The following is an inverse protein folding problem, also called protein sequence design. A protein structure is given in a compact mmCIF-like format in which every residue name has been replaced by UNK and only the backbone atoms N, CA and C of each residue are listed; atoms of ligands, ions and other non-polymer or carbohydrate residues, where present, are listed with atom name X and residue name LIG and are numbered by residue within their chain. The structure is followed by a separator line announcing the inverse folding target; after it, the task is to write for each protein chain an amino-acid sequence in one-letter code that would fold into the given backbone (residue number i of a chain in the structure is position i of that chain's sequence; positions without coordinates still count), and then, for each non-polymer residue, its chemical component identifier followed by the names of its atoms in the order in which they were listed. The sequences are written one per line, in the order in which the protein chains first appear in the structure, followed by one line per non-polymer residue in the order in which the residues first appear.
data_IF_602249085553
#
_entry.id   IF_602249085553
#
_cell.length_a   1.000
_cell.length_b   1.000
_cell.length_c   1.000
_cell.angle_alpha   90.00
_cell.angle_beta   90.00
_cell.angle_gamma   90.00
#
_symmetry.space_group_name_H-M   'P 1'
#
loop_
_entity.id
_entity.type
_entity.pdbx_description
1 polymer ?
#
# COMPACT_ATOMS: atom_id res chain seq x y z
N UNK A 1 -3.39 -0.93 12.73
CA UNK A 1 -3.25 0.44 12.37
C UNK A 1 -3.39 0.23 11.09
N UNK A 2 -2.59 -0.13 9.66
CA UNK A 2 -2.92 0.39 8.55
C UNK A 2 -4.51 -0.70 8.06
N UNK A 3 -4.31 -1.58 8.03
CA UNK A 3 -5.79 -2.70 8.06
C UNK A 3 -6.68 -2.32 8.20
N UNK A 4 -7.03 -1.46 9.39
CA UNK A 4 -8.31 -0.95 9.65
C UNK A 4 -8.73 0.07 8.70
N UNK A 5 -7.82 0.93 8.76
CA UNK A 5 -8.15 2.14 7.92
C UNK A 5 -8.36 2.02 6.25
N UNK A 6 -7.24 0.96 5.80
CA UNK A 6 -7.84 0.20 4.31
C UNK A 6 -9.74 -0.07 4.22
N UNK A 7 -9.79 -1.47 5.58
CA UNK A 7 -10.83 -1.82 5.51
C UNK A 7 -12.19 -0.32 5.16
N UNK A 8 -11.99 0.56 6.51
CA UNK A 8 -12.87 1.54 6.49
C UNK A 8 -12.83 2.52 4.79
N UNK A 9 -11.68 2.77 4.46
CA UNK A 9 -11.32 3.54 3.11
C UNK A 9 -12.14 2.64 2.10
N UNK A 10 -12.10 1.63 1.76
CA UNK A 10 -12.86 0.63 0.93
C UNK A 10 -14.21 0.80 0.88
N UNK A 11 -14.67 0.37 2.31
CA UNK A 11 -16.21 0.74 2.59
C UNK A 11 -16.39 2.19 1.92
N UNK A 12 -15.79 3.15 2.34
CA UNK A 12 -16.10 4.80 2.02
C UNK A 12 -16.26 4.70 0.41
N UNK A 13 -15.41 4.15 -0.23
CA UNK A 13 -14.68 4.46 -1.70
C UNK A 13 -15.94 3.69 -2.30
N UNK A 14 -16.70 2.62 -2.19
CA UNK A 14 -17.17 1.56 -2.30
C UNK A 14 -19.04 2.73 -1.86
N UNK A 15 -19.63 3.20 -1.20
CA UNK A 15 -20.73 3.89 -0.50
C UNK A 15 -20.28 5.08 -1.73
N UNK A 16 -19.53 5.69 -1.41
CA UNK A 16 -19.36 6.84 -2.60
C UNK A 16 -19.17 6.85 -4.36
N UNK A 17 -18.68 5.46 -4.77
CA UNK A 17 -18.75 5.22 -6.21
C UNK A 17 -20.25 4.79 -6.24
N UNK A 18 -21.05 3.84 -5.12
CA UNK A 18 -22.62 3.92 -5.53
C UNK A 18 -23.56 4.69 -5.69
N UNK A 19 -23.25 5.66 -4.43
CA UNK A 19 -23.75 7.06 -4.91
C UNK A 19 -23.85 7.70 -6.08
N UNK A 20 -22.14 7.84 -6.84
CA UNK A 20 -21.74 8.67 -7.64
C UNK A 20 -22.75 7.68 -9.13
N UNK A 21 -22.67 6.61 -9.24
CA UNK A 21 -22.95 5.64 -10.31
C UNK A 21 -24.68 6.01 -10.35
N UNK A 22 -25.73 5.74 -9.19
CA UNK A 22 -26.57 6.23 -8.93
C UNK A 22 -27.32 7.11 -9.37
N UNK A 23 -26.51 8.45 -8.76
CA UNK A 23 -26.62 9.48 -9.81
C UNK A 23 -26.68 9.94 -11.31
N UNK A 24 -25.72 9.35 -11.53
CA UNK A 24 -25.67 9.48 -13.17
C UNK A 24 -26.83 8.62 -13.84
N UNK A 25 -27.49 7.46 -13.44
CA UNK A 25 -28.54 6.71 -13.39
C UNK A 25 -29.78 7.53 -13.49
N UNK A 26 -29.78 8.05 -12.31
CA UNK A 26 -31.07 8.91 -12.21
C UNK A 26 -31.20 10.33 -13.47
N UNK A 27 -30.09 10.80 -13.57
CA UNK A 27 -30.06 11.85 -14.63
C UNK A 27 -30.09 11.29 -16.03
N UNK A 28 -30.84 10.13 -16.18
CA UNK A 28 -31.24 9.72 -17.63
C UNK A 28 -29.28 9.10 -18.30
N UNK A 29 -28.44 8.81 -17.82
CA UNK A 29 -27.32 8.92 -18.60
C UNK A 29 -27.35 7.12 -19.13
N UNK A 30 -27.37 6.57 -19.84
CA UNK A 30 -26.53 5.41 -20.42
C UNK A 30 -26.02 4.74 -19.48
N UNK A 31 -25.83 3.42 -18.91
CA UNK A 31 -25.21 2.52 -18.68
C UNK A 31 -23.93 2.44 -18.95
N UNK A 32 -23.18 3.22 -20.19
CA UNK A 32 -22.16 2.92 -20.65
C UNK A 32 -21.71 4.18 -19.83
N UNK A 33 -22.13 5.72 -20.58
CA UNK A 33 -22.07 7.07 -19.48
C UNK A 33 -21.74 6.90 -18.47
N UNK A 34 -22.88 6.31 -17.56
CA UNK A 34 -22.87 6.68 -16.00
C UNK A 34 -21.26 5.56 -15.44
N UNK A 35 -20.77 4.54 -16.15
CA UNK A 35 -19.96 3.87 -15.75
C UNK A 35 -18.59 4.36 -16.30
N UNK A 36 -18.67 5.14 -17.24
CA UNK A 36 -17.52 5.98 -17.35
C UNK A 36 -17.40 6.98 -16.61
N UNK A 37 -18.12 7.96 -16.28
CA UNK A 37 -18.34 9.37 -15.21
C UNK A 37 -17.98 8.99 -14.18
N UNK A 38 -18.33 7.48 -13.80
CA UNK A 38 -18.19 7.24 -12.67
C UNK A 38 -16.43 6.26 -12.08
N UNK A 39 -15.69 6.76 -13.18
CA UNK A 39 -14.59 6.49 -13.03
C UNK A 39 -13.45 6.86 -12.10
N UNK A 40 -13.14 8.04 -12.58
CA UNK A 40 -12.37 8.94 -12.19
C UNK A 40 -12.56 9.26 -10.56
N UNK A 41 -11.68 8.80 -9.89
CA UNK A 41 -11.99 9.40 -8.54
C UNK A 41 -12.59 8.47 -7.25
N UNK A 42 -13.79 7.67 -8.35
CA UNK A 42 -14.63 6.97 -7.43
C UNK A 42 -13.63 5.38 -7.70
N UNK A 43 -14.57 4.67 -8.92
CA UNK A 43 -14.55 3.04 -9.06
C UNK A 43 -13.02 2.90 -9.37
N UNK A 44 -12.02 3.47 -9.99
CA UNK A 44 -10.71 3.65 -10.24
C UNK A 44 -9.79 3.54 -8.54
N UNK A 45 -9.98 4.52 -7.77
CA UNK A 45 -10.06 4.89 -6.43
C UNK A 45 -9.55 3.55 -5.46
N UNK A 46 -11.57 3.27 -5.57
CA UNK A 46 -12.02 2.13 -4.90
C UNK A 46 -11.23 0.51 -5.44
N UNK A 47 -10.82 0.25 -7.05
CA UNK A 47 -10.06 -1.07 -7.19
C UNK A 47 -8.62 -0.62 -6.67
N UNK A 48 -8.12 0.60 -6.75
CA UNK A 48 -6.90 0.72 -6.26
C UNK A 48 -6.39 0.16 -4.43
N UNK A 49 -7.68 0.59 -3.78
CA UNK A 49 -7.50 0.71 -2.45
C UNK A 49 -7.73 -1.17 -2.08
N UNK A 50 -8.72 -1.01 -2.65
CA UNK A 50 -9.13 -2.89 -2.78
C UNK A 50 -8.35 -3.53 -2.68
N UNK A 51 -6.89 -3.82 -3.96
CA UNK A 51 -5.99 -4.13 -4.42
C UNK A 51 -4.85 -4.07 -3.26
N UNK A 52 -5.03 -2.74 -3.08
CA UNK A 52 -3.75 -2.39 -2.09
C UNK A 52 -4.17 -2.96 -0.57
N UNK A 53 -5.67 -3.07 0.04
CA UNK A 53 -5.95 -3.74 1.12
C UNK A 53 -5.55 -5.57 1.28
N UNK A 54 -6.18 -6.09 -0.12
CA UNK A 54 -6.22 -6.88 -0.36
C UNK A 54 -4.49 -7.62 -0.36
N UNK A 55 -3.33 -7.31 -0.72
CA UNK A 55 -1.97 -7.39 -0.51
C UNK A 55 -1.62 -7.17 0.36
N UNK A 56 -2.15 -5.98 1.63
CA UNK A 56 -1.64 -5.48 2.69
C UNK A 56 -2.19 -6.97 3.72
N UNK A 57 -3.69 -7.33 3.74
CA UNK A 57 -3.78 -8.74 4.21
C UNK A 57 -3.28 -9.54 3.94
N UNK A 58 -2.83 -9.75 3.15
CA UNK A 58 -2.13 -11.30 2.96
C UNK A 58 -0.50 -11.26 3.54
N UNK A 59 -0.15 -10.08 3.23
CA UNK A 59 1.44 -9.89 3.62
C UNK A 59 1.06 -9.87 5.35
N UNK A 60 0.37 -9.63 5.65
CA UNK A 60 0.08 -9.21 6.98
C UNK A 60 0.04 -10.89 7.89
N UNK A 61 -0.84 -11.52 7.23
CA UNK A 61 -1.82 -12.77 7.69
C UNK A 61 -0.01 -13.81 7.30
N UNK A 62 0.46 -13.65 6.46
CA UNK A 62 2.14 -14.13 5.93
C UNK A 62 2.87 -13.79 7.45
N UNK A 63 3.24 -12.96 7.80
CA UNK A 63 3.74 -12.44 8.77
C UNK A 63 3.82 -12.56 9.77
N UNK A 64 2.58 -13.56 10.17
CA UNK A 64 1.98 -13.66 11.78
C UNK A 64 1.75 -15.31 11.72
N UNK A 65 2.30 -15.77 9.99
CA UNK A 65 1.74 -17.56 10.42
C UNK A 65 2.91 -18.24 10.79
N UNK A 66 2.43 -19.39 12.04
CA UNK A 66 3.33 -20.22 12.83
C UNK A 66 4.56 -20.58 11.88
N UNK A 67 4.11 -21.09 10.43
CA UNK A 67 4.70 -21.44 9.70
C UNK A 67 5.87 -20.50 9.23
N UNK A 68 6.57 -19.65 9.29
CA UNK A 68 7.45 -18.84 9.16
C UNK A 68 8.33 -18.73 9.98
N UNK A 69 9.64 -18.97 10.00
CA UNK A 69 10.27 -19.23 10.87
C UNK A 69 10.78 -17.57 11.71
N UNK A 70 10.45 -18.02 13.22
CA UNK A 70 10.74 -16.82 14.66
C UNK A 70 11.79 -15.99 13.74
N UNK A 71 12.93 -16.38 13.63
CA UNK A 71 13.84 -14.99 13.49
C UNK A 71 13.44 -13.79 12.43
N UNK A 72 12.43 -14.76 10.90
CA UNK A 72 12.05 -13.65 9.81
C UNK A 72 10.88 -12.67 10.06
N UNK A 73 10.04 -13.49 10.80
CA UNK A 73 9.12 -12.97 11.09
C UNK A 73 9.11 -11.38 11.82
N UNK A 74 10.21 -10.61 12.49
CA UNK A 74 10.06 -9.37 12.91
C UNK A 74 10.68 -8.58 11.89
N UNK A 75 11.90 -8.98 11.25
CA UNK A 75 11.64 -8.33 9.84
C UNK A 75 10.79 -7.94 8.47
N UNK A 76 9.96 -9.28 8.69
CA UNK A 76 8.42 -8.84 7.34
C UNK A 76 7.42 -8.06 8.15
N UNK A 77 7.13 -8.63 9.21
CA UNK A 77 6.44 -7.57 10.06
C UNK A 77 6.41 -5.80 10.00
N UNK A 78 7.54 -6.01 10.00
CA UNK A 78 8.46 -4.25 9.34
C UNK A 78 8.09 -4.06 8.26
N UNK A 79 8.26 -4.88 7.35
CA UNK A 79 8.18 -4.59 5.45
C UNK A 79 6.51 -4.42 5.58
N UNK A 80 5.77 -5.25 6.04
CA UNK A 80 4.46 -5.03 6.31
C UNK A 80 3.71 -3.84 6.48
N UNK A 81 4.25 -3.46 7.93
CA UNK A 81 3.88 -2.33 8.13
C UNK A 81 4.41 -1.04 7.06
N UNK A 82 5.47 -1.53 7.17
CA UNK A 82 5.85 0.23 6.14
C UNK A 82 5.23 0.12 4.70
N UNK A 83 4.85 -1.36 3.93
CA UNK A 83 4.42 -1.17 2.91
C UNK A 83 2.56 -0.83 3.50
N UNK A 84 2.13 -0.94 4.34
CA UNK A 84 0.68 -0.67 4.70
C UNK A 84 0.65 0.92 4.65
N UNK A 85 1.33 1.85 5.36
CA UNK A 85 1.76 3.04 5.99
C UNK A 85 1.94 3.99 4.88
N UNK A 86 2.94 3.44 3.77
CA UNK A 86 2.92 4.29 2.97
C UNK A 86 2.21 4.09 1.44
N UNK A 87 1.24 2.97 1.82
CA UNK A 87 0.80 3.06 0.03
C UNK A 87 -0.71 4.03 1.41
N UNK A 88 -0.78 3.83 2.29
CA UNK A 88 -2.24 4.26 3.03
C UNK A 88 -1.48 6.00 2.88
N UNK A 89 -0.66 5.94 3.07
CA UNK A 89 -0.46 7.81 2.91
C UNK A 89 -0.51 8.24 1.52
N UNK A 90 -0.72 7.66 0.42
CA UNK A 90 -1.26 7.88 -0.75
C UNK A 90 -2.96 8.85 -0.81
N UNK A 91 -3.65 8.23 0.24
CA UNK A 91 -4.61 7.76 0.57
C UNK A 91 -5.07 8.77 1.58
N UNK A 92 -4.31 9.59 2.25
CA UNK A 92 -4.66 10.36 3.10
C UNK A 92 -5.54 11.15 3.13
N UNK A 93 -5.82 12.16 1.68
CA UNK A 93 -6.98 13.15 1.52
C UNK A 93 -8.28 12.89 1.79
N UNK A 94 -8.38 10.97 0.92
CA UNK A 94 -9.44 10.47 0.73
C UNK A 94 -10.23 10.09 2.14
N UNK A 95 -9.09 10.08 3.31
CA UNK A 95 -9.14 9.43 4.79
C UNK A 95 -9.62 10.53 5.76
N UNK A 96 -8.89 12.02 5.13
CA UNK A 96 -9.39 13.33 5.67
C UNK A 96 -11.57 13.51 5.55
N UNK A 97 -11.39 13.34 3.82
CA UNK A 97 -12.56 13.94 3.49
C UNK A 97 -13.96 12.87 3.88
N UNK A 98 -13.85 11.81 4.03
CA UNK A 98 -14.21 10.80 4.54
C UNK A 98 -14.64 10.81 6.59
N UNK A 99 -13.92 11.91 6.95
CA UNK A 99 -13.70 12.03 8.30
C UNK A 99 -13.02 11.05 9.13
N UNK A 100 -12.49 9.94 8.51
CA UNK A 100 -11.76 8.87 9.39
C UNK A 100 -10.20 9.67 10.25
N UNK A 101 -9.96 10.79 9.58
CA UNK A 101 -9.11 11.55 9.93
C UNK A 101 -8.84 12.69 9.93
N UNK A 102 -9.02 13.62 11.43
CA UNK A 102 -9.03 14.45 11.70
C UNK A 102 -7.78 15.30 12.40
N UNK A 103 -7.45 17.04 12.31
CA UNK A 103 -6.33 17.63 12.66
C UNK A 103 -5.10 17.26 12.10
N UNK A 104 -4.27 17.75 12.32
CA UNK A 104 -2.64 17.35 12.40
C UNK A 104 -2.33 16.18 11.88
N UNK A 105 -2.60 15.70 13.21
CA UNK A 105 -1.89 14.47 14.15
C UNK A 105 -1.51 13.21 12.88
N UNK A 106 -2.70 12.72 12.06
CA UNK A 106 -2.64 11.12 12.23
C UNK A 106 -1.63 11.23 10.71
N UNK A 107 -1.56 13.03 9.38
CA UNK A 107 -0.46 12.75 8.99
C UNK A 107 0.89 12.96 9.13
N UNK A 108 0.97 13.64 10.19
CA UNK A 108 2.76 13.57 11.13
C UNK A 108 2.49 12.24 11.29
N UNK A 109 1.91 11.71 12.14
CA UNK A 109 1.91 10.09 12.54
C UNK A 109 2.33 9.36 11.96
N UNK A 110 1.74 9.14 10.57
CA UNK A 110 1.99 7.95 9.21
C UNK A 110 3.77 8.39 8.85
N UNK A 111 3.68 9.94 8.58
CA UNK A 111 4.91 9.93 8.08
C UNK A 111 6.48 9.57 9.22
N UNK A 112 6.37 9.91 10.61
CA UNK A 112 7.34 9.66 11.68
C UNK A 112 7.35 7.97 11.56
N UNK A 113 6.37 7.46 11.49
CA UNK A 113 6.22 5.94 11.14
C UNK A 113 6.97 5.09 10.09
N UNK A 114 6.51 5.91 8.89
CA UNK A 114 7.17 5.46 7.88
C UNK A 114 8.82 5.52 8.11
N UNK A 115 9.08 7.13 8.51
CA UNK A 115 11.02 6.92 8.91
C UNK A 115 11.47 6.24 9.55
N UNK A 116 11.25 5.96 10.92
CA UNK A 116 11.19 4.97 11.93
C UNK A 116 11.45 3.07 11.17
N UNK A 117 10.16 3.18 10.61
CA UNK A 117 10.63 1.80 9.98
C UNK A 117 11.57 2.05 8.86
N UNK A 118 11.98 2.76 7.94
CA UNK A 118 13.41 2.95 7.32
C UNK A 118 14.29 2.63 7.90
N UNK A 119 14.66 3.58 9.04
CA UNK A 119 15.52 3.56 9.93
C UNK A 119 16.03 2.23 10.66
N UNK A 120 14.93 1.45 10.53
CA UNK A 120 15.05 -0.18 11.62
C UNK A 120 15.18 -0.82 10.66
N UNK A 121 14.82 -1.02 9.14
CA UNK A 121 14.79 -1.68 8.37
C UNK A 121 16.27 -1.66 7.63
N UNK A 122 17.06 -0.51 7.90
CA UNK A 122 18.11 -0.37 6.97
C UNK A 122 19.49 -1.51 6.77
N UNK A 123 19.41 -1.70 8.09
CA UNK A 123 20.64 -2.73 8.12
C UNK A 123 20.07 -4.04 7.56
N UNK A 124 19.08 -4.34 7.35
CA UNK A 124 18.51 -5.67 6.68
C UNK A 124 18.16 -5.19 5.15
N UNK A 125 19.10 -4.29 4.51
CA UNK A 125 17.98 -3.77 3.05
C UNK A 125 18.80 -4.08 2.34
N UNK A 126 20.28 -4.49 2.27
CA UNK A 126 20.74 -5.49 1.24
C UNK A 126 20.48 -6.90 1.24
N UNK A 127 20.62 -7.75 2.87
CA UNK A 127 20.01 -9.27 2.58
C UNK A 127 18.79 -9.18 2.34
N UNK A 128 17.70 -8.11 2.41
CA UNK A 128 16.32 -8.51 1.81
C UNK A 128 16.45 -8.59 -0.15
N UNK A 129 17.33 -7.03 -0.69
CA UNK A 129 17.37 -7.50 -1.27
C UNK A 129 17.70 -8.36 -1.79
N UNK A 130 19.07 -9.17 -1.44
CA UNK A 130 19.93 -10.13 -1.79
C UNK A 130 19.29 -11.59 -2.37
N UNK A 131 18.00 -11.76 -0.90
CA UNK A 131 17.35 -12.86 -1.27
C UNK A 131 16.37 -12.95 -2.13
N UNK A 132 16.21 -12.18 -2.78
CA UNK A 132 15.35 -11.88 -4.45
C UNK A 132 16.47 -11.69 -5.25
N UNK A 133 17.96 -11.44 -5.19
CA UNK A 133 18.85 -10.92 -6.43
C UNK A 133 18.71 -12.13 -7.58
N UNK A 134 18.55 -11.85 -8.75
CA UNK A 134 19.01 -13.01 -9.71
C UNK A 134 20.59 -13.08 -9.68
N UNK A 135 21.37 -13.93 -10.77
CA UNK A 135 22.53 -13.67 -10.66
C UNK A 135 23.26 -12.83 -11.42
N UNK A 136 24.26 -11.90 -11.24
CA UNK A 136 24.80 -11.37 -11.80
C UNK A 136 24.69 -11.32 -13.36
N UNK A 137 24.85 -11.70 -13.45
CA UNK A 137 24.75 -12.56 -15.34
C UNK A 137 23.34 -12.09 -15.87
N UNK A 138 22.31 -12.37 -15.17
CA UNK A 138 21.13 -11.90 -15.10
C UNK A 138 20.50 -10.63 -14.70
N UNK A 139 21.36 -10.02 -13.51
CA UNK A 139 20.83 -8.61 -13.82
C UNK A 139 22.08 -7.63 -13.98
N UNK A 140 23.08 -7.85 -15.13
CA UNK A 140 23.56 -7.28 -16.21
C UNK A 140 23.73 -5.37 -15.66
N UNK A 141 24.38 -5.39 -14.12
CA UNK A 141 24.15 -4.05 -13.88
C UNK A 141 25.73 -3.75 -13.00
N UNK A 142 26.15 -2.71 -13.91
CA UNK A 142 27.65 -2.29 -13.21
C UNK A 142 27.26 -1.81 -11.54
N UNK A 143 26.64 -1.30 -11.42
CA UNK A 143 25.84 -0.97 -9.99
C UNK A 143 25.22 -2.07 -8.90
N UNK A 144 24.61 -2.58 -9.73
CA UNK A 144 24.20 -4.06 -8.82
C UNK A 144 24.71 -5.09 -8.52
N UNK A 145 25.85 -5.34 -8.71
CA UNK A 145 26.88 -6.47 -9.01
C UNK A 145 27.21 -6.75 -7.30
N UNK A 146 27.01 -8.35 -7.16
CA UNK A 146 27.04 -8.75 -6.03
C UNK A 146 28.20 -8.57 -4.85
N UNK A 147 29.34 -8.45 -5.98
CA UNK A 147 30.90 -8.33 -5.42
C UNK A 147 31.32 -6.74 -4.49
N UNK A 148 29.88 -5.93 -4.81
CA UNK A 148 29.79 -4.56 -4.49
C UNK A 148 31.21 -3.53 -5.11
N UNK A 149 31.27 -4.10 -6.41
CA UNK A 149 33.00 -3.35 -7.03
C UNK A 149 32.09 -2.66 -8.14
N UNK A 150 31.97 -1.25 -7.96
CA UNK A 150 30.92 -0.80 -8.68
C UNK A 150 32.31 0.25 -9.68
N UNK A 151 33.30 0.57 -8.81
CA UNK A 151 34.52 1.07 -9.69
C UNK A 151 35.81 0.18 -9.58
N UNK A 152 35.95 0.20 -11.09
CA UNK A 152 37.09 -0.57 -11.71
C UNK A 152 38.27 0.91 -11.94
#
# INVERSE_FOLDING_TARGET
VPLAAYKWLVCYLLRESDLKMNKEKQAGQSDFEAKNNCQVYYCRSLALAFIEQTALQRFHDYSHDPSVPAALQPVLRQLSALYGLWSLSKHLAVLYQGGYASGEQPGKFIQDAILKLCYRLKDNAVALVDAFAPSDFILNSAIGKASGEVRK
#
